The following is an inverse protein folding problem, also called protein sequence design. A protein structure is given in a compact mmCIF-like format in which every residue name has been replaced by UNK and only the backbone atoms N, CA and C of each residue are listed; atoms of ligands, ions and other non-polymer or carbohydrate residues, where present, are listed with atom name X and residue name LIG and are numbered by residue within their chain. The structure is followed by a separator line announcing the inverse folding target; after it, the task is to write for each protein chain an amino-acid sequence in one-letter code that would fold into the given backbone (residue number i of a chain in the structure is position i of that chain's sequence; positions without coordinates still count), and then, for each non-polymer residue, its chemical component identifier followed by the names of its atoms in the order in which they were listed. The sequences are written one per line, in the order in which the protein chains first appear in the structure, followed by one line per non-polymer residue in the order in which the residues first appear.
data_IF_403267421351
#
_entry.id   IF_403267421351
#
_cell.length_a   1.000
_cell.length_b   1.000
_cell.length_c   1.000
_cell.angle_alpha   90.00
_cell.angle_beta   90.00
_cell.angle_gamma   90.00
#
_symmetry.space_group_name_H-M   'P 1'
#
loop_
_entity.id
_entity.type
_entity.pdbx_description
1 polymer ?
#
# COMPACT_ATOMS: atom_id res chain seq x y z
N UNK A 1 9.30 -41.23 -60.42
CA UNK A 1 9.26 -39.93 -60.42
C UNK A 1 9.49 -39.86 -58.68
N UNK A 2 10.89 -39.19 -58.02
CA UNK A 2 10.95 -39.17 -56.67
C UNK A 2 10.56 -37.72 -56.02
N UNK A 3 9.70 -37.83 -54.82
CA UNK A 3 8.91 -36.56 -54.57
C UNK A 3 9.91 -36.16 -52.67
N UNK A 4 10.90 -36.02 -52.58
CA UNK A 4 11.18 -35.51 -51.50
C UNK A 4 10.15 -34.49 -51.08
N UNK A 5 9.40 -35.32 -49.64
CA UNK A 5 8.84 -34.18 -48.69
C UNK A 5 9.42 -34.25 -47.32
N UNK A 6 9.97 -32.87 -47.06
CA UNK A 6 10.67 -32.67 -45.67
C UNK A 6 10.20 -32.69 -44.38
N UNK A 7 10.29 -34.03 -43.75
CA UNK A 7 9.62 -34.07 -42.59
C UNK A 7 10.39 -33.43 -41.40
N UNK A 8 10.27 -32.13 -41.77
CA UNK A 8 10.95 -31.16 -40.26
C UNK A 8 9.56 -31.08 -39.75
N UNK A 9 9.56 -31.96 -38.23
CA UNK A 9 8.57 -31.90 -36.91
C UNK A 9 10.05 -31.21 -36.12
N UNK A 10 9.51 -29.99 -36.17
CA UNK A 10 10.71 -28.93 -34.97
C UNK A 10 10.06 -29.80 -33.07
N UNK A 11 10.92 -30.25 -32.93
CA UNK A 11 11.07 -30.56 -31.33
C UNK A 11 10.86 -29.28 -30.89
N UNK A 12 10.16 -28.62 -30.41
CA UNK A 12 9.81 -27.55 -29.81
C UNK A 12 9.86 -28.13 -28.29
N UNK A 13 11.30 -28.19 -27.62
CA UNK A 13 11.69 -28.60 -26.33
C UNK A 13 11.59 -26.74 -26.16
N UNK A 14 10.52 -26.43 -25.77
CA UNK A 14 10.73 -25.15 -24.53
C UNK A 14 11.35 -25.24 -23.57
N UNK A 15 12.34 -24.67 -23.56
CA UNK A 15 13.85 -24.26 -22.68
C UNK A 15 12.48 -23.46 -21.76
N UNK A 16 12.42 -24.26 -20.42
CA UNK A 16 11.52 -23.73 -19.28
C UNK A 16 13.13 -22.83 -19.18
N UNK A 17 12.92 -21.48 -19.50
CA UNK A 17 13.33 -19.98 -18.79
C UNK A 17 13.51 -20.37 -17.28
N UNK A 18 15.34 -20.34 -16.60
CA UNK A 18 15.27 -20.31 -15.20
C UNK A 18 14.77 -19.33 -14.65
N UNK A 19 13.09 -19.76 -14.09
CA UNK A 19 12.67 -18.24 -13.46
C UNK A 19 13.87 -17.59 -12.42
N UNK A 20 13.74 -16.63 -12.49
CA UNK A 20 14.64 -15.51 -11.64
C UNK A 20 13.78 -15.28 -10.14
N UNK A 21 14.90 -15.20 -9.50
CA UNK A 21 14.73 -15.49 -8.41
C UNK A 21 13.41 -14.63 -7.16
N UNK A 22 13.47 -13.62 -7.50
CA UNK A 22 11.88 -12.68 -7.76
C UNK A 22 10.78 -13.68 -7.57
N UNK A 23 10.75 -14.12 -8.71
CA UNK A 23 9.53 -14.91 -9.38
C UNK A 23 8.90 -16.32 -8.99
N UNK A 24 10.20 -17.02 -8.50
CA UNK A 24 9.94 -17.68 -7.35
C UNK A 24 9.81 -17.78 -6.65
N UNK A 25 10.49 -16.79 -5.66
CA UNK A 25 10.11 -16.27 -3.66
C UNK A 25 8.28 -15.89 -4.11
N UNK A 26 8.02 -15.02 -5.58
CA UNK A 26 6.18 -14.58 -5.25
C UNK A 26 6.00 -15.85 -4.83
N UNK A 27 6.02 -16.62 -5.99
CA UNK A 27 4.92 -18.44 -6.11
C UNK A 27 5.13 -18.90 -5.04
N UNK A 28 6.28 -19.09 -4.73
CA UNK A 28 6.59 -19.48 -2.90
C UNK A 28 5.30 -19.18 -1.99
N UNK A 29 6.02 -17.56 -1.77
CA UNK A 29 4.78 -16.78 -0.87
C UNK A 29 3.28 -16.88 -1.25
N UNK A 30 2.78 -16.97 -2.45
CA UNK A 30 1.56 -17.11 -2.81
C UNK A 30 1.11 -18.43 -2.25
N UNK A 31 2.03 -19.44 -2.46
CA UNK A 31 1.82 -20.41 -2.27
C UNK A 31 1.63 -20.97 -0.54
N UNK A 32 2.33 -20.46 0.34
CA UNK A 32 2.15 -20.19 1.71
C UNK A 32 1.30 -19.35 1.90
N UNK A 33 0.56 -18.19 1.21
CA UNK A 33 0.21 -17.16 2.33
C UNK A 33 -1.72 -17.40 1.13
N UNK A 34 -1.83 -17.63 0.32
CA UNK A 34 -3.31 -17.60 -0.59
C UNK A 34 -3.61 -16.44 -0.97
N UNK A 35 -4.83 -16.34 -0.46
CA UNK A 35 -5.45 -15.24 -0.92
C UNK A 35 -5.42 -14.18 -0.23
N UNK A 36 -5.25 -14.04 1.30
CA UNK A 36 -4.80 -13.46 2.60
C UNK A 36 -4.27 -12.92 2.52
N UNK A 37 -2.65 -13.21 1.66
CA UNK A 37 -1.45 -12.81 1.43
C UNK A 37 -0.64 -12.35 2.89
N UNK A 38 0.33 -11.93 2.54
CA UNK A 38 1.42 -11.35 3.70
C UNK A 38 0.52 -10.53 4.70
N UNK A 39 0.32 -11.39 6.11
CA UNK A 39 -0.40 -10.13 7.10
C UNK A 39 0.15 -10.37 8.48
N UNK A 40 0.99 -9.63 8.72
CA UNK A 40 2.13 -9.75 10.01
C UNK A 40 0.94 -9.74 11.30
N UNK A 41 1.15 -10.56 12.02
CA UNK A 41 0.36 -11.13 13.35
C UNK A 41 0.24 -9.95 14.40
N UNK A 42 1.42 -9.03 14.43
CA UNK A 42 1.83 -8.50 15.88
C UNK A 42 1.88 -6.92 14.59
N UNK A 43 1.02 -6.36 14.51
CA UNK A 43 1.12 -5.18 14.11
C UNK A 43 0.09 -4.24 14.91
N UNK A 44 1.77 -3.12 15.04
CA UNK A 44 1.56 -2.22 16.03
C UNK A 44 1.00 -1.16 15.39
N UNK A 45 -0.04 -0.65 16.04
CA UNK A 45 -1.13 0.25 15.85
C UNK A 45 -0.58 1.70 15.61
N UNK A 46 -0.83 2.44 14.63
CA UNK A 46 0.26 4.04 14.12
C UNK A 46 0.39 4.82 16.17
N UNK A 47 -1.08 4.99 16.45
CA UNK A 47 -1.24 5.30 17.94
C UNK A 47 -0.16 5.01 18.65
N UNK A 48 -0.36 3.66 18.63
CA UNK A 48 1.08 3.14 19.89
C UNK A 48 2.93 3.12 19.26
N UNK A 49 2.86 3.42 17.66
CA UNK A 49 4.06 3.71 17.57
C UNK A 49 4.19 5.13 18.22
N UNK A 50 3.09 6.38 17.95
CA UNK A 50 3.69 7.73 18.51
C UNK A 50 3.67 7.48 20.20
N UNK A 51 3.09 6.71 20.37
CA UNK A 51 3.25 6.73 22.25
C UNK A 51 4.66 6.07 22.39
N UNK A 52 5.32 5.40 21.81
CA UNK A 52 6.78 4.69 21.88
C UNK A 52 7.64 5.90 21.94
N UNK A 53 7.37 6.45 20.76
CA UNK A 53 8.31 7.55 20.92
C UNK A 53 8.12 8.77 21.78
N UNK A 54 6.77 9.15 22.12
CA UNK A 54 6.77 10.01 22.95
C UNK A 54 7.14 9.71 24.07
N UNK A 55 7.18 8.29 24.75
CA UNK A 55 7.64 7.83 25.92
C UNK A 55 9.33 8.08 26.06
N UNK A 56 10.10 7.23 24.88
CA UNK A 56 11.43 7.23 24.57
C UNK A 56 11.70 8.82 24.61
N UNK A 57 10.66 9.81 24.15
CA UNK A 57 11.52 10.64 24.14
C UNK A 57 11.40 11.76 25.46
N UNK A 58 10.53 11.36 26.10
CA UNK A 58 10.51 12.19 27.74
C UNK A 58 11.62 11.71 28.26
N UNK A 59 11.78 9.58 28.74
CA UNK A 59 12.97 9.58 29.48
C UNK A 59 13.58 8.32 28.98
N UNK A 60 15.07 8.58 28.01
CA UNK A 60 15.30 7.79 27.34
C UNK A 60 16.34 7.00 28.33
N UNK A 61 16.29 7.06 29.51
CA UNK A 61 17.18 6.17 30.50
C UNK A 61 16.34 5.00 31.00
N UNK A 62 14.84 5.13 31.28
CA UNK A 62 13.80 4.96 31.26
C UNK A 62 13.04 3.79 30.72
N UNK A 63 12.74 4.35 29.44
CA UNK A 63 12.34 3.62 28.60
C UNK A 63 13.16 3.43 26.99
N UNK A 64 14.24 2.74 27.62
CA UNK A 64 15.18 2.23 27.16
C UNK A 64 14.48 0.97 25.85
N UNK A 65 15.40 0.80 25.00
CA UNK A 65 14.84 -0.42 24.02
C UNK A 65 14.55 -1.26 24.23
N UNK A 66 15.46 -1.84 25.40
CA UNK A 66 14.73 -3.69 25.88
C UNK A 66 13.18 -2.80 26.57
N UNK A 67 13.18 -2.12 28.03
CA UNK A 67 12.21 -2.08 28.69
C UNK A 67 10.93 -2.06 27.48
N UNK A 68 11.00 -1.09 26.51
CA UNK A 68 9.73 -0.89 25.58
C UNK A 68 9.36 -2.62 24.69
N UNK A 69 10.56 -3.03 24.37
CA UNK A 69 10.38 -4.63 23.72
C UNK A 69 9.31 -5.17 24.74
N UNK A 70 9.98 -5.10 25.97
CA UNK A 70 9.25 -6.15 26.95
C UNK A 70 7.96 -5.66 26.58
N UNK A 71 7.54 -4.33 27.48
CA UNK A 71 6.21 -3.75 27.30
C UNK A 71 5.22 -3.88 26.35
N UNK A 72 5.55 -4.00 25.18
CA UNK A 72 5.27 -3.83 24.02
C UNK A 72 5.14 -5.29 23.18
N UNK A 73 5.66 -6.31 23.93
CA UNK A 73 6.09 -7.76 23.08
C UNK A 73 6.37 -7.72 21.89
N UNK A 74 7.56 -6.94 21.35
CA UNK A 74 8.10 -6.49 20.16
C UNK A 74 9.70 -6.64 20.04
N UNK A 75 10.27 -7.04 19.11
CA UNK A 75 11.65 -7.46 18.69
C UNK A 75 12.25 -6.21 19.47
N UNK A 76 13.44 -5.99 20.32
CA UNK A 76 14.33 -4.98 20.27
C UNK A 76 14.70 -3.95 18.79
N UNK A 77 14.68 -5.04 17.74
CA UNK A 77 15.48 -4.60 16.26
C UNK A 77 14.37 -3.80 16.24
N UNK A 78 12.72 -3.87 16.24
CA UNK A 78 11.58 -3.64 15.72
C UNK A 78 11.83 -1.79 16.44
N UNK A 79 11.77 -1.80 17.64
CA UNK A 79 11.72 -0.49 18.07
C UNK A 79 13.04 0.56 17.78
N UNK A 80 14.26 -0.47 17.69
CA UNK A 80 15.61 0.82 17.07
C UNK A 80 14.78 1.19 15.62
N UNK A 81 14.09 0.47 15.01
CA UNK A 81 13.48 0.76 13.64
C UNK A 81 12.44 1.76 13.63
N UNK A 82 11.20 1.44 14.60
CA UNK A 82 10.44 2.57 15.41
C UNK A 82 10.99 3.87 15.21
N UNK A 83 12.10 3.93 16.46
CA UNK A 83 12.67 5.20 16.96
C UNK A 83 13.52 5.81 15.99
N UNK A 84 14.69 5.18 15.07
CA UNK A 84 15.24 5.80 13.83
C UNK A 84 13.99 6.26 12.73
N UNK A 85 12.97 5.49 12.66
CA UNK A 85 12.04 6.28 11.28
C UNK A 85 11.40 7.76 11.76
N UNK A 86 11.52 8.64 10.83
CA UNK A 86 11.59 10.12 10.94
C UNK A 86 10.04 10.32 10.87
N UNK A 87 9.03 9.71 10.07
CA UNK A 87 8.29 9.94 9.51
C UNK A 87 7.35 9.69 9.77
N UNK A 88 6.06 10.91 10.47
CA UNK A 88 5.60 11.25 10.75
C UNK A 88 3.91 11.51 10.06
N UNK A 89 2.97 11.11 10.21
CA UNK A 89 1.82 12.01 9.12
C UNK A 89 1.56 13.22 9.56
N UNK A 90 1.10 14.08 8.78
CA UNK A 90 0.95 15.26 8.76
C UNK A 90 -1.04 15.56 9.25
N UNK A 91 -1.32 16.41 9.98
CA UNK A 91 -2.86 16.35 10.26
C UNK A 91 -3.54 16.42 9.34
N UNK A 92 -3.21 16.74 8.30
CA UNK A 92 -4.31 16.65 7.10
C UNK A 92 -4.35 15.18 6.80
N UNK A 93 -3.30 14.54 7.09
CA UNK A 93 -3.48 13.17 6.31
C UNK A 93 -4.15 12.01 7.41
N UNK A 94 -3.23 12.36 9.06
CA UNK A 94 -4.54 12.19 9.75
C UNK A 94 -5.81 12.46 9.94
N UNK A 95 -6.51 13.18 9.60
CA UNK A 95 -7.49 13.62 8.95
C UNK A 95 -8.41 12.75 8.22
N UNK A 96 -7.31 12.56 6.34
CA UNK A 96 -7.93 11.68 5.71
C UNK A 96 -8.06 10.11 5.43
N UNK A 97 -6.99 10.12 6.70
CA UNK A 97 -7.18 8.70 6.89
C UNK A 97 -8.09 8.37 8.14
N UNK A 98 -8.72 8.91 8.99
CA UNK A 98 -9.42 8.42 9.60
C UNK A 98 -10.92 8.57 8.55
N UNK A 99 -11.03 10.03 7.96
CA UNK A 99 -11.89 9.85 6.76
C UNK A 99 -12.24 8.47 5.83
N UNK A 100 -11.10 8.18 4.95
CA UNK A 100 -10.90 7.29 4.85
C UNK A 100 -11.52 5.76 5.63
N UNK A 101 -11.55 5.62 6.67
CA UNK A 101 -11.53 4.52 7.64
C UNK A 101 -13.28 4.60 7.64
N UNK A 102 -13.59 6.15 7.95
CA UNK A 102 -15.10 5.57 8.19
C UNK A 102 -15.91 5.32 6.41
N UNK A 103 -15.55 5.93 5.84
CA UNK A 103 -15.84 6.06 4.45
C UNK A 103 -16.08 4.12 3.95
N UNK A 104 -14.79 3.46 4.46
CA UNK A 104 -14.09 1.97 4.65
C UNK A 104 -15.53 1.59 5.14
N UNK A 105 -15.83 1.58 6.65
CA UNK A 105 -17.06 1.30 7.65
C UNK A 105 -18.26 1.23 6.91
N UNK A 106 -18.74 2.44 6.27
CA UNK A 106 -19.85 2.79 5.60
C UNK A 106 -19.97 1.49 4.81
N UNK A 107 -19.07 1.38 3.91
CA UNK A 107 -19.50 0.81 2.36
C UNK A 107 -18.94 -1.07 3.22
N UNK A 108 -18.43 -1.70 4.12
CA UNK A 108 -18.42 -2.60 4.80
C UNK A 108 -20.03 -2.67 5.20
N UNK A 109 -20.37 -2.05 6.03
CA UNK A 109 -21.39 -2.04 6.82
C UNK A 109 -22.73 -2.27 6.02
N UNK A 110 -22.85 -1.51 4.84
CA UNK A 110 -23.86 -1.35 3.37
C UNK A 110 -23.80 -2.79 2.98
N UNK A 111 -22.79 -3.57 2.86
CA UNK A 111 -23.01 -4.81 2.18
C UNK A 111 -23.14 -5.77 3.36
N UNK A 112 -23.06 -5.80 4.47
CA UNK A 112 -23.68 -6.27 5.38
C UNK A 112 -24.79 -6.35 5.96
N UNK A 113 -25.70 -4.67 5.55
CA UNK A 113 -26.59 -4.83 5.86
C UNK A 113 -27.54 -5.72 4.99
N UNK A 114 -27.11 -5.43 3.74
CA UNK A 114 -27.66 -5.71 2.32
C UNK A 114 -27.69 -7.69 2.38
N UNK A 115 -27.13 -8.19 3.13
CA UNK A 115 -26.90 -9.50 3.06
C UNK A 115 -27.92 -9.67 4.85
N UNK A 116 -28.43 -8.80 4.94
CA UNK A 116 -29.75 -8.62 6.00
C UNK A 116 -29.03 -8.91 8.07
N UNK A 117 -28.01 -8.24 7.68
CA UNK A 117 -26.94 -7.67 9.57
C UNK A 117 -27.30 -6.68 9.65
N UNK A 118 -28.37 -6.76 11.00
CA UNK A 118 -28.11 -5.06 11.15
C UNK A 118 -27.05 -4.41 11.93
N UNK A 119 -26.78 -2.83 11.20
CA UNK A 119 -25.93 -2.49 11.45
C UNK A 119 -25.86 -1.72 13.09
N UNK A 120 -24.60 -1.34 13.23
CA UNK A 120 -24.55 -0.72 14.62
C UNK A 120 -24.58 0.64 14.84
N UNK A 121 -25.41 0.91 15.99
CA UNK A 121 -25.73 2.28 16.23
C UNK A 121 -24.82 3.06 15.57
N UNK A 122 -23.65 3.22 15.54
CA UNK A 122 -22.59 4.80 14.73
C UNK A 122 -23.03 4.71 13.31
N UNK A 123 -23.31 3.51 12.73
CA UNK A 123 -23.25 3.24 11.12
C UNK A 123 -24.74 3.75 11.12
N UNK A 124 -26.03 3.27 11.86
CA UNK A 124 -27.43 3.93 11.49
C UNK A 124 -27.80 5.20 11.49
N UNK A 125 -26.58 5.57 12.47
CA UNK A 125 -27.14 7.67 12.40
C UNK A 125 -26.77 7.63 11.63
N UNK A 126 -25.45 7.43 10.69
CA UNK A 126 -25.05 7.51 9.06
C UNK A 126 -25.86 7.14 8.05
N UNK A 127 -27.33 6.36 8.32
CA UNK A 127 -28.72 6.33 7.57
C UNK A 127 -27.70 4.74 7.23
N UNK A 128 -26.82 3.96 7.43
CA UNK A 128 -26.40 2.57 6.75
C UNK A 128 -27.78 1.51 7.25
N UNK A 129 -28.48 0.49 5.98
CA UNK A 129 -29.39 -0.49 6.69
C UNK A 129 -30.62 0.10 6.86
N UNK A 130 -30.94 1.81 6.87
CA UNK A 130 -32.22 2.36 6.76
C UNK A 130 -32.88 1.97 5.26
N UNK A 131 -33.96 2.34 5.65
CA UNK A 131 -35.17 2.92 4.17
C UNK A 131 -34.64 4.01 3.80
N UNK A 132 -34.16 4.52 3.93
CA UNK A 132 -34.18 6.08 3.21
C UNK A 132 -32.52 5.75 3.08
N UNK A 133 -31.46 4.82 2.89
CA UNK A 133 -30.24 4.72 2.57
C UNK A 133 -29.39 5.51 3.38
N UNK A 134 -28.06 5.58 2.72
CA UNK A 134 -27.47 5.94 3.40
C UNK A 134 -27.29 7.59 3.17
N UNK A 135 -27.10 8.17 4.28
CA UNK A 135 -27.26 9.74 3.88
C UNK A 135 -25.84 10.65 3.38
N UNK A 136 -25.42 10.97 2.33
CA UNK A 136 -24.27 11.24 1.37
C UNK A 136 -23.39 12.24 2.12
N UNK A 137 -24.67 13.07 2.64
CA UNK A 137 -23.90 14.93 3.67
C UNK A 137 -23.26 14.28 5.20
N UNK A 138 -23.58 13.44 5.64
CA UNK A 138 -23.28 12.81 6.46
C UNK A 138 -22.08 11.88 6.56
N UNK A 139 -21.67 11.42 5.17
CA UNK A 139 -20.54 10.93 4.59
C UNK A 139 -19.69 11.28 4.52
N UNK A 140 -18.15 12.03 5.08
CA UNK A 140 -17.31 12.64 4.89
C UNK A 140 -16.71 12.54 3.16
N UNK A 141 -16.46 13.59 2.36
CA UNK A 141 -16.59 13.36 1.21
C UNK A 141 -15.17 13.88 0.97
N UNK A 142 -14.40 12.55 0.20
CA UNK A 142 -12.76 12.79 -0.39
C UNK A 142 -12.01 14.30 -1.11
N UNK A 143 -11.73 14.84 -0.45
CA UNK A 143 -11.12 16.17 -1.27
C UNK A 143 -9.82 15.58 -1.60
N UNK A 144 -10.27 15.61 -3.51
CA UNK A 144 -8.99 15.66 -3.72
C UNK A 144 -7.79 16.19 -4.34
N UNK A 145 -6.38 16.20 -4.13
CA UNK A 145 -5.45 17.24 -3.96
C UNK A 145 -5.49 17.41 -5.43
N UNK A 146 -5.77 18.76 -5.37
CA UNK A 146 -5.43 19.60 -6.57
C UNK A 146 -4.42 19.28 -7.49
N UNK A 147 -4.59 18.69 -8.71
CA UNK A 147 -3.01 18.15 -9.35
C UNK A 147 -2.52 19.57 -9.29
N UNK A 148 -1.31 19.84 -9.20
CA UNK A 148 -0.78 20.81 -10.13
C UNK A 148 -0.21 20.09 -11.48
N UNK A 149 -1.16 20.09 -12.70
CA UNK A 149 -1.13 19.88 -13.71
C UNK A 149 -0.16 21.07 -14.59
N UNK A 150 0.51 20.88 -14.88
CA UNK A 150 1.69 21.49 -15.83
C UNK A 150 2.82 20.43 -16.33
N UNK A 151 2.79 19.70 -15.89
CA UNK A 151 3.97 18.61 -16.32
C UNK A 151 3.62 17.30 -16.96
N UNK A 152 3.08 17.76 -18.49
CA UNK A 152 2.39 15.99 -18.61
C UNK A 152 4.07 15.41 -19.26
N UNK A 153 3.46 14.35 -19.09
CA UNK A 153 4.50 13.08 -19.81
C UNK A 153 5.30 13.15 -21.09
N UNK A 154 4.47 13.80 -22.19
CA UNK A 154 4.72 14.49 -22.72
C UNK A 154 5.22 15.25 -23.85
N UNK A 155 5.51 16.04 -22.88
CA UNK A 155 5.98 17.81 -22.46
C UNK A 155 7.10 17.02 -22.64
N UNK A 156 7.67 16.40 -21.47
CA UNK A 156 8.92 15.82 -21.45
C UNK A 156 9.65 15.12 -21.99
N UNK A 157 9.10 14.34 -23.10
CA UNK A 157 9.63 13.49 -24.35
C UNK A 157 9.43 14.71 -25.65
N UNK A 158 8.51 15.28 -25.60
CA UNK A 158 8.56 16.22 -27.07
C UNK A 158 9.90 16.49 -26.89
N UNK A 159 10.68 17.09 -26.10
CA UNK A 159 11.95 17.50 -26.68
C UNK A 159 13.50 16.47 -26.36
N UNK A 160 12.91 15.70 -26.96
CA UNK A 160 14.05 14.33 -27.22
C UNK A 160 13.91 14.37 -28.83
N UNK A 161 14.96 15.49 -29.40
CA UNK A 161 15.05 15.13 -30.93
C UNK A 161 15.48 13.46 -31.23
N UNK A 162 15.16 13.50 -32.51
CA UNK A 162 15.38 11.97 -32.84
C UNK A 162 16.72 11.48 -33.13
N UNK A 163 17.33 12.64 -33.21
CA UNK A 163 18.21 12.49 -34.51
C UNK A 163 19.78 13.07 -33.99
N UNK A 164 19.90 13.26 -32.04
CA UNK A 164 20.92 13.47 -31.30
C UNK A 164 20.77 12.77 -30.11
N UNK A 165 21.14 11.42 -30.05
CA UNK A 165 21.29 10.57 -28.43
C UNK A 165 21.92 10.76 -27.85
N UNK A 166 22.86 11.97 -27.92
CA UNK A 166 24.41 11.99 -26.94
C UNK A 166 24.35 13.47 -25.93
N UNK A 167 23.07 14.13 -25.79
CA UNK A 167 23.96 15.44 -24.77
C UNK A 167 22.94 14.94 -23.55
N UNK A 168 23.73 14.62 -22.69
CA UNK A 168 23.77 14.73 -21.14
C UNK A 168 22.72 15.71 -20.17
N UNK A 169 22.16 15.50 -19.79
CA UNK A 169 21.44 16.60 -18.90
C UNK A 169 22.26 17.67 -17.69
N UNK A 170 23.46 16.98 -17.60
CA UNK A 170 24.38 17.84 -17.05
C UNK A 170 25.28 18.87 -17.34
N UNK A 171 25.22 18.84 -19.11
CA UNK A 171 25.91 20.07 -19.99
C UNK A 171 24.92 21.11 -20.29
N UNK A 172 23.68 21.33 -20.53
CA UNK A 172 22.48 22.01 -20.21
C UNK A 172 21.94 23.03 -18.82
N UNK A 173 22.84 22.88 -18.14
CA UNK A 173 22.60 23.89 -17.19
C UNK A 173 23.81 24.94 -17.02
N UNK A 174 24.09 25.59 -17.64
CA UNK A 174 25.23 26.66 -17.99
C UNK A 174 25.32 27.77 -18.66
#
# INVERSE_FOLDING_TARGET
MKTHQDLKRDDKTSSKTKKERWQIQKSALERKFGETGWQPRKRLSPDALDGIRALHASDPELYCTEALAENFKVSPEAIRRILKAKWKPNEAEIEDRRLRWVRRGVKKWQALAESGMRPPAKWRAMGVGTPNGVKDDRVPKRKKPKSKSNLSWDDVVADIDPDNPGLSISERLL
#
